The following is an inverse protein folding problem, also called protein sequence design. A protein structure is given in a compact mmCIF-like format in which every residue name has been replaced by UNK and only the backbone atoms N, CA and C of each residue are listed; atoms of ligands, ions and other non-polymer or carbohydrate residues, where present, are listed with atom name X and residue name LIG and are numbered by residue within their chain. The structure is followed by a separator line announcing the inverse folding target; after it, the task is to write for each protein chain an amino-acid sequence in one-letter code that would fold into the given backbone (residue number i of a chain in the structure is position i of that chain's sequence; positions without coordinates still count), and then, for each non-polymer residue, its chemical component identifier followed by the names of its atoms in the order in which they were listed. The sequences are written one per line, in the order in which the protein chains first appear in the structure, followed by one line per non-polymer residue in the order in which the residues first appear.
data_IF_285953729548
#
_entry.id   IF_285953729548
#
_cell.length_a   1.000
_cell.length_b   1.000
_cell.length_c   1.000
_cell.angle_alpha   90.00
_cell.angle_beta   90.00
_cell.angle_gamma   90.00
#
_symmetry.space_group_name_H-M   'P 1'
#
loop_
_entity.id
_entity.type
_entity.pdbx_description
1 polymer ?
#
# COMPACT_ATOMS: atom_id res chain seq x y z
N UNK A 1 -11.39 -26.77 3.75
CA UNK A 1 -11.73 -25.99 4.58
C UNK A 1 -13.19 -25.32 3.53
N UNK A 2 -14.21 -25.47 3.93
CA UNK A 2 -14.94 -24.60 2.55
C UNK A 2 -15.27 -23.38 3.81
N UNK A 3 -14.76 -22.06 2.94
CA UNK A 3 -14.72 -20.92 3.06
C UNK A 3 -16.10 -20.11 2.31
N UNK A 4 -16.41 -19.50 3.26
CA UNK A 4 -17.71 -18.67 2.38
C UNK A 4 -17.35 -17.92 1.35
N UNK A 5 -17.79 -17.38 0.52
CA UNK A 5 -17.50 -16.41 -0.95
C UNK A 5 -17.22 -15.13 0.20
N UNK A 6 -16.62 -13.88 -0.85
CA UNK A 6 -16.43 -12.65 -0.33
C UNK A 6 -18.11 -12.25 -0.69
N UNK A 7 -18.87 -11.43 0.20
CA UNK A 7 -20.14 -11.21 0.30
C UNK A 7 -20.26 -10.00 -0.94
N UNK A 8 -21.64 -9.16 -1.26
CA UNK A 8 -21.85 -7.95 -1.84
C UNK A 8 -20.86 -6.55 -1.52
N UNK A 9 -20.63 -6.81 -0.59
CA UNK A 9 -20.11 -5.71 -0.08
C UNK A 9 -18.77 -4.69 -0.55
N UNK A 10 -18.05 -5.92 -1.20
CA UNK A 10 -16.93 -6.12 -1.45
C UNK A 10 -15.57 -6.39 -0.58
N UNK A 11 -14.34 -6.10 -1.29
CA UNK A 11 -12.64 -6.54 -0.64
C UNK A 11 -13.02 -5.05 -0.01
N UNK A 12 -12.34 -4.97 1.31
CA UNK A 12 -11.88 -4.08 1.91
C UNK A 12 -10.59 -3.85 1.87
N UNK A 13 -9.99 -2.70 1.81
CA UNK A 13 -8.88 -2.18 1.82
C UNK A 13 -8.42 -0.91 2.55
N UNK A 14 -7.22 -1.73 3.51
CA UNK A 14 -6.87 -0.85 4.77
C UNK A 14 -5.44 -0.23 3.98
N UNK A 15 -5.94 1.35 4.51
CA UNK A 15 -4.69 2.57 3.40
C UNK A 15 -3.68 2.67 4.53
N UNK A 16 -2.48 2.71 4.78
CA UNK A 16 -1.79 3.11 5.69
C UNK A 16 -0.82 4.11 5.33
N UNK A 17 -0.14 4.78 6.45
CA UNK A 17 1.21 6.16 5.65
C UNK A 17 1.78 5.92 6.59
N UNK A 18 2.21 6.33 7.58
CA UNK A 18 3.39 6.74 8.11
C UNK A 18 3.14 6.06 9.97
N UNK A 19 4.24 5.57 10.08
CA UNK A 19 4.21 4.76 11.50
C UNK A 19 5.12 5.87 12.45
N UNK A 20 4.67 5.64 13.55
CA UNK A 20 5.79 5.97 14.91
C UNK A 20 5.62 4.99 15.97
N UNK A 21 6.58 5.04 16.72
CA UNK A 21 6.87 4.45 18.27
C UNK A 21 6.60 5.84 19.70
N UNK A 22 5.22 5.52 20.00
CA UNK A 22 5.44 6.83 20.89
C UNK A 22 6.37 6.37 22.27
N UNK A 23 7.11 5.04 22.26
CA UNK A 23 7.89 4.63 23.10
C UNK A 23 9.23 5.90 23.11
N UNK A 24 9.63 5.53 21.76
CA UNK A 24 10.87 6.60 21.52
C UNK A 24 10.79 7.85 20.80
N UNK A 25 9.59 8.11 20.49
CA UNK A 25 9.14 9.77 20.11
C UNK A 25 7.81 10.13 20.54
N UNK A 26 8.09 10.57 21.56
CA UNK A 26 6.49 11.28 22.12
C UNK A 26 6.21 12.28 21.62
N UNK A 27 4.86 12.13 21.28
CA UNK A 27 3.85 13.62 20.44
C UNK A 27 4.25 13.79 18.96
N UNK A 28 4.73 12.72 18.45
CA UNK A 28 5.06 12.36 17.05
C UNK A 28 3.41 11.71 16.61
N UNK A 29 3.07 11.93 15.48
CA UNK A 29 1.61 10.97 15.04
C UNK A 29 0.28 11.98 15.52
N UNK A 30 0.28 13.40 15.24
CA UNK A 30 -0.77 14.53 15.21
C UNK A 30 -1.70 14.57 14.59
N UNK A 31 -1.43 14.06 13.30
CA UNK A 31 -2.50 13.84 12.16
C UNK A 31 -2.90 12.66 11.92
N UNK A 32 -3.96 11.89 11.36
CA UNK A 32 -4.95 10.84 10.78
C UNK A 32 -3.77 9.87 9.56
N UNK A 33 -3.00 10.79 9.08
CA UNK A 33 -1.92 9.29 8.51
C UNK A 33 -0.70 8.87 9.04
N UNK A 34 -0.80 8.64 10.42
CA UNK A 34 0.23 8.17 11.53
C UNK A 34 -0.27 7.18 12.48
N UNK A 35 0.04 6.26 12.48
CA UNK A 35 -0.28 5.37 13.75
C UNK A 35 1.21 5.25 14.37
N UNK A 36 0.38 4.28 15.79
CA UNK A 36 1.57 3.94 16.57
C UNK A 36 1.65 2.44 16.48
N UNK A 37 3.07 2.50 16.02
CA UNK A 37 3.66 0.92 15.69
C UNK A 37 2.80 -0.34 16.67
N UNK A 38 2.56 -0.11 18.13
CA UNK A 38 1.65 -1.09 18.72
C UNK A 38 0.20 -1.24 18.20
N UNK A 39 -0.43 -0.05 17.77
CA UNK A 39 -1.82 0.28 17.39
C UNK A 39 -2.10 -1.10 16.15
N UNK A 40 -0.86 -0.34 15.44
CA UNK A 40 -0.77 -1.10 14.39
C UNK A 40 -0.44 -2.90 14.23
N UNK A 41 0.51 -3.03 15.10
CA UNK A 41 1.12 -4.61 14.96
C UNK A 41 -0.48 -5.38 15.66
N UNK A 42 -1.69 -4.44 17.07
CA UNK A 42 -2.88 -5.17 17.62
C UNK A 42 -3.74 -5.28 16.68
N UNK A 43 -3.81 -4.51 15.56
CA UNK A 43 -4.51 -4.94 14.30
C UNK A 43 -3.95 -5.96 13.30
N UNK A 44 -2.99 -6.27 13.48
CA UNK A 44 -2.30 -6.90 12.54
C UNK A 44 -2.39 -8.33 13.08
N UNK A 45 -2.14 -8.32 14.55
CA UNK A 45 -2.48 -9.75 15.40
C UNK A 45 -3.98 -10.14 15.22
N UNK A 46 -5.12 -9.11 14.99
CA UNK A 46 -6.37 -9.77 14.94
C UNK A 46 -6.65 -10.17 13.77
N UNK A 47 -5.98 -9.89 12.80
CA UNK A 47 -6.14 -10.20 11.53
C UNK A 47 -5.41 -11.64 11.03
N UNK A 48 -4.42 -11.36 11.57
CA UNK A 48 -3.75 -13.11 11.82
C UNK A 48 -4.53 -14.03 12.84
N UNK A 49 -4.65 -13.98 13.91
CA UNK A 49 -5.61 -14.63 14.71
C UNK A 49 -6.76 -15.16 14.49
N UNK A 50 -7.61 -14.06 13.53
CA UNK A 50 -8.86 -14.43 12.71
C UNK A 50 -9.35 -14.78 11.49
N UNK A 51 -8.13 -15.79 11.15
CA UNK A 51 -7.53 -16.13 9.91
C UNK A 51 -8.09 -15.45 8.58
N UNK A 52 -7.79 -13.94 8.53
CA UNK A 52 -8.08 -13.23 7.28
C UNK A 52 -7.52 -13.85 5.96
N UNK A 53 -7.55 -13.65 5.10
CA UNK A 53 -7.27 -13.91 4.14
C UNK A 53 -6.52 -12.42 3.11
N UNK A 54 -4.86 -12.71 2.65
CA UNK A 54 -4.34 -11.53 2.02
C UNK A 54 -4.35 -11.90 0.38
N UNK A 55 -5.64 -11.84 -0.46
CA UNK A 55 -5.25 -11.78 -1.75
C UNK A 55 -3.97 -11.29 -2.78
N UNK A 56 -3.49 -12.04 -3.55
CA UNK A 56 -2.49 -11.28 -4.54
C UNK A 56 -3.31 -10.17 -5.88
N UNK A 57 -2.87 -9.61 -6.09
CA UNK A 57 -3.60 -8.38 -6.92
C UNK A 57 -3.93 -9.20 -8.14
N UNK A 58 -3.48 -10.20 -8.77
CA UNK A 58 -3.89 -10.86 -9.39
C UNK A 58 -5.08 -12.18 -8.64
N UNK A 59 -5.17 -12.15 -7.65
CA UNK A 59 -6.90 -12.54 -7.59
C UNK A 59 -7.61 -11.95 -7.66
N UNK A 60 -7.43 -10.76 -7.28
CA UNK A 60 -8.28 -8.94 -7.37
C UNK A 60 -8.48 -9.03 -8.82
N UNK A 61 -7.47 -9.33 -9.58
CA UNK A 61 -8.49 -8.64 -11.02
C UNK A 61 -8.87 -9.95 -11.21
N UNK A 62 -8.63 -11.08 -11.43
CA UNK A 62 -9.65 -12.33 -11.40
C UNK A 62 -11.05 -12.64 -10.84
N UNK A 63 -11.01 -11.71 -9.79
CA UNK A 63 -12.14 -11.64 -8.71
C UNK A 63 -13.13 -10.77 -9.56
N UNK A 64 -12.71 -9.48 -9.92
CA UNK A 64 -12.98 -8.76 -10.77
C UNK A 64 -13.54 -8.54 -11.92
N UNK A 65 -12.64 -9.99 -12.67
CA UNK A 65 -13.17 -10.15 -13.66
C UNK A 65 -14.27 -11.42 -13.70
N UNK A 66 -14.29 -11.82 -12.29
CA UNK A 66 -15.54 -12.95 -12.66
C UNK A 66 -15.11 -14.35 -12.98
N UNK A 67 -13.64 -14.21 -12.58
CA UNK A 67 -13.19 -15.79 -13.07
C UNK A 67 -12.65 -16.58 -11.84
N UNK A 68 -12.74 -16.05 -10.54
CA UNK A 68 -12.52 -16.80 -9.34
C UNK A 68 -13.23 -15.88 -8.12
N UNK A 69 -13.57 -16.59 -6.70
CA UNK A 69 -14.25 -16.13 -5.42
C UNK A 69 -13.12 -15.91 -4.58
N UNK A 70 -12.96 -14.88 -3.89
CA UNK A 70 -12.41 -14.64 -2.68
C UNK A 70 -13.41 -14.98 -1.59
N UNK A 71 -12.47 -15.28 -0.55
CA UNK A 71 -12.88 -15.68 1.30
C UNK A 71 -13.57 -15.16 1.65
N UNK A 72 -14.58 -14.90 2.22
CA UNK A 72 -15.25 -14.09 3.09
C UNK A 72 -14.75 -13.01 3.68
N UNK A 73 -13.57 -13.46 4.90
CA UNK A 73 -12.57 -12.58 5.23
C UNK A 73 -11.60 -12.08 4.52
N UNK A 74 -11.37 -11.66 3.41
CA UNK A 74 -10.43 -11.17 2.50
C UNK A 74 -10.08 -9.95 2.57
N UNK A 75 -9.09 -9.36 2.93
CA UNK A 75 -8.66 -7.92 2.94
C UNK A 75 -7.48 -7.62 2.21
N UNK A 76 -7.17 -6.27 1.62
CA UNK A 76 -6.04 -5.71 1.64
C UNK A 76 -5.47 -4.71 2.57
N UNK A 77 -3.93 -5.34 2.17
CA UNK A 77 -2.92 -4.08 3.36
C UNK A 77 -2.28 -3.10 2.09
N UNK A 78 -2.52 -2.14 2.47
CA UNK A 78 -1.99 -0.41 1.74
C UNK A 78 -0.84 -0.01 2.07
N UNK A 79 0.08 0.60 1.48
CA UNK A 79 1.26 1.46 2.45
C UNK A 79 1.60 2.37 1.58
N UNK A 80 0.76 3.74 1.39
CA UNK A 80 1.36 4.81 0.37
C UNK A 80 2.15 5.68 0.92
N UNK A 81 2.95 5.99 0.07
CA UNK A 81 4.33 6.72 -0.26
C UNK A 81 5.43 6.47 -0.58
N UNK A 82 5.74 5.02 1.05
CA UNK A 82 6.83 4.45 0.57
C UNK A 82 7.74 4.44 1.57
N UNK A 83 7.39 6.06 2.78
CA UNK A 83 8.48 6.28 3.63
C UNK A 83 9.27 5.66 4.41
N UNK A 84 10.61 6.20 5.30
CA UNK A 84 11.23 5.31 6.08
C UNK A 84 10.57 4.53 7.23
N UNK A 85 9.71 5.38 7.84
CA UNK A 85 8.73 4.50 9.19
C UNK A 85 8.15 3.20 8.95
N UNK A 86 7.44 3.15 7.80
CA UNK A 86 7.13 1.83 7.00
C UNK A 86 8.18 0.78 7.18
N UNK A 87 9.27 0.95 6.33
CA UNK A 87 10.14 -0.06 5.84
C UNK A 87 10.71 -0.61 8.05
N UNK A 88 10.84 0.70 8.61
CA UNK A 88 11.52 0.23 9.62
C UNK A 88 10.86 -0.10 10.98
N UNK A 89 9.49 0.19 11.03
CA UNK A 89 8.74 -0.47 11.82
C UNK A 89 7.63 -1.02 11.58
N UNK A 90 6.71 -1.02 10.46
CA UNK A 90 5.43 -1.83 10.01
C UNK A 90 6.39 -3.31 9.14
N UNK A 91 7.06 -2.79 8.55
CA UNK A 91 7.75 -4.47 7.78
C UNK A 91 8.34 -5.51 8.49
N UNK A 92 9.17 -5.00 9.79
CA UNK A 92 9.16 -5.84 10.93
C UNK A 92 8.07 -6.64 11.45
N UNK A 93 6.65 -6.12 11.41
CA UNK A 93 5.37 -6.65 12.14
C UNK A 93 4.70 -7.03 10.84
N UNK A 94 4.43 -6.48 9.60
CA UNK A 94 4.45 -7.99 9.00
C UNK A 94 4.68 -8.88 8.59
N UNK A 95 6.49 -9.25 8.25
CA UNK A 95 7.16 -10.63 8.68
C UNK A 95 6.74 -10.99 9.84
N UNK A 96 6.49 -11.15 10.94
CA UNK A 96 6.55 -11.35 12.50
C UNK A 96 5.03 -12.52 12.80
N UNK A 97 4.06 -11.93 11.64
CA UNK A 97 2.83 -12.37 11.40
C UNK A 97 2.53 -13.11 9.96
N UNK A 98 4.20 -13.16 9.14
CA UNK A 98 3.76 -13.37 7.83
C UNK A 98 2.45 -13.23 6.61
N UNK A 99 2.05 -11.67 6.84
CA UNK A 99 1.44 -11.34 6.11
C UNK A 99 2.04 -10.30 5.29
N UNK A 100 1.52 -10.66 3.95
CA UNK A 100 1.54 -9.78 3.31
C UNK A 100 0.90 -8.36 2.74
N UNK A 101 1.36 -7.31 2.58
CA UNK A 101 1.39 -5.95 2.43
C UNK A 101 1.40 -5.38 1.06
N UNK A 102 1.27 -4.18 0.09
CA UNK A 102 1.48 -3.32 -0.75
C UNK A 102 2.05 -2.05 -0.49
N UNK A 103 3.56 -1.90 -0.71
CA UNK A 103 3.87 -0.80 -0.52
C UNK A 103 3.68 0.38 -1.83
N UNK A 104 2.72 1.49 -2.01
CA UNK A 104 2.71 2.06 -3.69
C UNK A 104 3.90 3.15 -3.24
N UNK A 105 4.53 3.07 -3.87
CA UNK A 105 6.00 3.95 -3.45
C UNK A 105 5.66 5.54 -4.65
N UNK A 106 6.11 6.66 -4.37
CA UNK A 106 6.89 7.41 -4.86
C UNK A 106 8.49 7.53 -5.13
N UNK A 107 8.58 6.92 -6.37
CA UNK A 107 9.87 6.40 -6.94
C UNK A 107 11.06 7.51 -6.75
N UNK A 108 10.40 9.03 -6.95
CA UNK A 108 11.42 9.96 -7.14
C UNK A 108 12.11 10.11 -5.64
N UNK A 109 10.97 9.66 -4.32
CA UNK A 109 11.72 9.88 -3.04
C UNK A 109 11.96 8.88 -2.57
N UNK A 110 11.59 7.63 -2.45
CA UNK A 110 11.70 6.61 -2.06
C UNK A 110 12.28 5.12 -2.84
N UNK A 111 11.96 5.69 -4.44
CA UNK A 111 12.32 4.45 -5.05
C UNK A 111 13.47 3.44 -4.92
N UNK A 112 14.72 4.17 -4.62
CA UNK A 112 15.81 3.27 -4.07
C UNK A 112 15.36 2.02 -2.48
N UNK A 113 14.44 2.29 -2.02
CA UNK A 113 13.66 1.14 -0.94
C UNK A 113 13.09 -0.19 -1.83
N UNK A 114 12.49 0.53 -2.44
CA UNK A 114 12.19 -0.83 -3.01
C UNK A 114 12.83 -1.76 -3.79
N UNK A 115 14.47 -1.37 -4.14
CA UNK A 115 15.54 -2.26 -4.39
C UNK A 115 15.76 -3.00 -3.73
N UNK A 116 15.76 -2.62 -2.32
CA UNK A 116 16.22 -3.80 -1.38
C UNK A 116 14.66 -4.57 -0.94
N UNK A 117 13.78 -5.49 -1.79
CA UNK A 117 13.62 -6.11 -2.09
C UNK A 117 13.35 -7.15 -0.59
N UNK A 118 12.19 -6.62 0.56
CA UNK A 118 11.67 -7.03 1.78
C UNK A 118 10.39 -7.73 1.82
N UNK A 119 10.81 -9.17 2.37
CA UNK A 119 9.37 -10.27 2.33
C UNK A 119 8.97 -9.92 2.93
N UNK A 120 7.24 -10.17 3.06
CA UNK A 120 6.06 -9.77 2.54
C UNK A 120 5.77 -8.62 2.32
N UNK A 121 6.61 -7.82 1.58
CA UNK A 121 6.28 -6.36 0.58
C UNK A 121 6.21 -6.72 -0.51
N UNK A 122 5.01 -6.62 -1.39
CA UNK A 122 4.80 -6.19 -2.56
C UNK A 122 5.29 -4.51 -2.86
N UNK A 123 5.93 -4.09 -4.34
CA UNK A 123 6.26 -2.58 -4.35
C UNK A 123 5.23 -2.43 -6.05
N UNK A 124 3.88 -1.58 -5.48
CA UNK A 124 3.28 -1.06 -6.76
C UNK A 124 3.70 0.46 -7.01
N UNK A 125 3.16 1.35 -7.86
CA UNK A 125 3.37 2.58 -8.08
C UNK A 125 2.82 3.74 -7.24
N UNK A 126 3.28 4.72 -6.88
CA UNK A 126 2.16 5.92 -6.31
C UNK A 126 2.67 7.41 -7.12
N UNK A 127 3.39 6.61 -8.75
CA UNK A 127 4.02 7.94 -9.39
C UNK A 127 5.49 7.82 -9.06
N UNK A 128 6.03 8.42 -10.60
CA UNK A 128 7.40 8.87 -10.10
C UNK A 128 7.39 10.60 -9.15
N UNK A 129 6.61 11.18 -9.54
CA UNK A 129 6.27 12.43 -9.56
C UNK A 129 5.58 13.60 -9.34
N UNK A 130 4.31 13.06 -9.35
CA UNK A 130 3.06 13.15 -9.40
C UNK A 130 2.64 13.44 -7.99
N UNK A 131 2.99 12.89 -6.93
CA UNK A 131 2.42 13.11 -5.72
C UNK A 131 2.94 14.94 -4.84
N UNK A 132 2.34 16.20 -5.86
CA UNK A 132 2.45 17.17 -5.46
C UNK A 132 1.38 17.96 -5.96
N UNK A 133 1.00 19.19 -4.71
CA UNK A 133 -0.01 20.13 -5.02
C UNK A 133 -0.08 20.94 -6.07
N UNK A 134 -0.77 20.67 -7.16
CA UNK A 134 -1.25 22.32 -7.78
C UNK A 134 -1.72 23.08 -7.76
N UNK A 135 -1.53 24.05 -8.54
CA UNK A 135 -2.37 25.63 -8.33
C UNK A 135 -3.54 25.60 -7.73
N UNK A 136 -4.68 24.65 -7.93
CA UNK A 136 -5.58 25.06 -7.65
C UNK A 136 -6.04 24.54 -6.36
N UNK A 137 -4.93 23.67 -5.51
CA UNK A 137 -4.66 22.75 -4.39
C UNK A 137 -5.19 21.27 -4.24
N UNK A 138 -5.41 21.34 -5.87
CA UNK A 138 -5.43 19.36 -6.10
C UNK A 138 -4.00 19.23 -6.49
N UNK A 139 -4.21 17.58 -7.07
CA UNK A 139 -3.36 17.03 -7.22
C UNK A 139 -2.56 17.27 -8.86
N UNK A 140 -1.62 17.60 -9.17
CA UNK A 140 -0.96 18.08 -10.28
C UNK A 140 -1.01 17.22 -11.37
N UNK A 141 -1.79 15.92 -10.97
CA UNK A 141 -1.96 15.20 -12.37
C UNK A 141 -2.97 15.48 -12.89
N UNK A 142 -4.02 16.45 -12.26
CA UNK A 142 -5.31 17.17 -13.02
C UNK A 142 -5.09 18.45 -13.65
N UNK A 143 -3.53 18.65 -14.05
CA UNK A 143 -3.73 19.49 -14.91
C UNK A 143 -2.11 19.53 -15.91
N UNK A 144 -1.67 17.86 -15.49
CA UNK A 144 -0.36 17.61 -16.02
C UNK A 144 -1.40 17.00 -17.94
N UNK A 145 -0.66 16.97 -19.01
CA UNK A 145 -0.74 16.45 -20.26
C UNK A 145 -0.96 15.03 -20.37
N UNK A 146 -1.50 14.36 -21.09
CA UNK A 146 -1.57 12.83 -21.24
C UNK A 146 -0.12 12.02 -21.41
N UNK A 147 0.55 12.91 -22.05
CA UNK A 147 2.37 12.63 -22.42
C UNK A 147 2.78 12.69 -21.15
N UNK A 148 3.21 13.74 -20.34
CA UNK A 148 3.64 13.50 -19.39
C UNK A 148 3.16 13.15 -17.83
N UNK A 149 1.71 12.50 -18.15
CA UNK A 149 1.47 11.50 -17.20
C UNK A 149 1.98 9.92 -17.58
N UNK A 150 2.09 9.78 -19.08
CA UNK A 150 2.80 8.41 -18.91
C UNK A 150 4.23 8.11 -18.62
N UNK A 151 4.97 9.59 -19.47
CA UNK A 151 6.60 9.87 -18.75
C UNK A 151 7.09 9.10 -17.28
N UNK A 152 5.96 9.66 -16.52
CA UNK A 152 5.95 9.66 -15.21
C UNK A 152 5.42 8.27 -14.61
N UNK A 153 4.49 7.71 -14.92
CA UNK A 153 4.20 6.40 -14.87
C UNK A 153 4.94 5.58 -15.54
N UNK A 154 5.96 5.51 -16.74
CA UNK A 154 6.69 4.92 -17.13
C UNK A 154 8.26 4.34 -16.29
N UNK A 155 8.49 5.88 -16.00
CA UNK A 155 9.77 5.83 -15.04
C UNK A 155 9.46 5.52 -13.84
N UNK A 156 8.12 5.37 -12.99
CA UNK A 156 7.76 4.93 -11.77
C UNK A 156 7.75 3.26 -12.61
N UNK A 157 7.01 2.39 -13.30
CA UNK A 157 7.49 1.50 -13.35
C UNK A 157 8.94 1.06 -13.67
N UNK A 158 9.76 1.55 -14.47
CA UNK A 158 11.06 1.39 -14.66
C UNK A 158 12.27 1.32 -13.26
N UNK A 159 12.06 2.28 -12.65
CA UNK A 159 12.30 2.65 -10.86
C UNK A 159 11.91 1.00 -10.04
N UNK A 160 10.95 0.24 -10.45
CA UNK A 160 10.38 -0.81 -9.61
C UNK A 160 10.66 -2.15 -10.18
N UNK A 161 11.49 -1.54 -11.52
CA UNK A 161 12.05 -3.39 -12.19
C UNK A 161 10.93 -3.57 -13.27
N UNK A 162 9.93 -2.69 -13.51
CA UNK A 162 9.05 -3.19 -14.84
C UNK A 162 7.73 -3.79 -14.54
N UNK A 163 7.56 -4.53 -13.16
CA UNK A 163 6.78 -5.44 -13.11
C UNK A 163 5.42 -4.37 -12.37
N UNK A 164 5.65 -3.20 -12.32
CA UNK A 164 4.03 -2.34 -11.13
C UNK A 164 2.89 -2.45 -12.50
N UNK A 165 2.08 -3.21 -11.66
CA UNK A 165 0.65 -3.06 -12.48
C UNK A 165 -0.10 -2.65 -11.57
N UNK A 166 -0.24 -2.46 -10.73
CA UNK A 166 -1.40 -1.35 -9.77
C UNK A 166 -0.60 -0.08 -9.49
N UNK A 167 -1.81 0.70 -9.84
CA UNK A 167 -1.39 1.90 -9.55
C UNK A 167 -2.10 2.63 -8.70
N UNK A 168 -1.90 3.39 -7.39
CA UNK A 168 -2.39 4.12 -6.57
C UNK A 168 -2.61 5.53 -6.49
N UNK A 169 -3.36 6.48 -6.59
CA UNK A 169 -3.92 7.95 -7.19
C UNK A 169 -3.16 8.92 -6.18
N UNK A 170 -2.03 9.79 -6.25
CA UNK A 170 -1.91 10.77 -5.32
C UNK A 170 -3.10 11.76 -4.51
N UNK A 171 -2.96 11.40 -3.75
CA UNK A 171 -4.36 12.82 -2.90
C UNK A 171 -5.92 11.79 -3.42
N UNK A 172 -6.01 10.73 -3.45
CA UNK A 172 -7.41 9.77 -3.68
C UNK A 172 -7.96 10.30 -5.04
#
# INVERSE_FOLDING_TARGET
IVCNPLGEEGLPVLMYHFFYDENKEKGKGKDNNWIDISDFEEQIKYLSENNFYFPTWKEVEEYIDGKTILPEKSIILTFDDGDASFFELAVPVLQKYNIDGTSFVITSWYGYRAQEKQKNVNYESHSDNMHQGGRDGKGVMLSWDYEKIVEDLNKSNETLGGNATIFCYPFG
#
